data_IF_266207252867
#
_entry.id   IF_266207252867
#
_cell.length_a   1.000
_cell.length_b   1.000
_cell.length_c   1.000
_cell.angle_alpha   90.00
_cell.angle_beta   90.00
_cell.angle_gamma   90.00
#
_symmetry.space_group_name_H-M   'P 1'
#
loop_
_entity.id
_entity.type
_entity.pdbx_description
1 polymer ?
#
# COMPACT_ATOMS: atom_id res chain seq x y z
N UNK A 1 -7.51 18.58 -20.87
CA UNK A 1 -6.40 18.04 -21.59
C UNK A 1 -5.28 17.85 -21.04
N UNK A 2 -4.77 18.53 -20.16
CA UNK A 2 -3.60 17.82 -19.40
C UNK A 2 -3.52 16.38 -18.60
N UNK A 3 -4.75 16.71 -17.87
CA UNK A 3 -5.26 15.34 -16.76
C UNK A 3 -5.12 13.98 -17.82
N UNK A 4 -6.09 14.33 -19.00
CA UNK A 4 -6.87 13.35 -19.92
C UNK A 4 -5.31 12.66 -20.85
N UNK A 5 -4.84 13.85 -21.02
CA UNK A 5 -3.10 13.23 -21.51
C UNK A 5 -2.23 12.84 -20.56
N UNK A 6 -2.41 12.97 -19.55
CA UNK A 6 -1.52 12.00 -18.56
C UNK A 6 -0.19 12.96 -18.17
N UNK A 7 -0.51 14.03 -18.40
CA UNK A 7 1.05 15.37 -17.99
C UNK A 7 0.97 15.49 -16.63
N UNK A 8 -0.21 15.61 -16.04
CA UNK A 8 -0.15 16.00 -14.61
C UNK A 8 -1.16 14.80 -13.64
N UNK A 9 -0.85 14.74 -12.61
CA UNK A 9 -1.64 13.99 -11.58
C UNK A 9 -2.80 14.41 -11.22
N UNK A 10 -2.90 15.87 -10.64
CA UNK A 10 -4.17 15.83 -9.81
C UNK A 10 -4.45 17.60 -10.31
N UNK A 11 -5.38 18.24 -10.75
CA UNK A 11 -5.39 19.37 -10.90
C UNK A 11 -6.61 19.72 -9.14
N UNK A 12 -6.28 20.59 -8.71
CA UNK A 12 -6.48 21.16 -7.23
C UNK A 12 -7.09 22.62 -7.44
N UNK A 13 -7.92 22.97 -6.85
CA UNK A 13 -8.49 24.38 -5.97
C UNK A 13 -7.62 24.71 -5.38
N UNK A 14 -7.17 26.01 -6.15
CA UNK A 14 -5.85 26.37 -4.54
C UNK A 14 -5.95 26.57 -3.32
N UNK A 15 -7.52 26.74 -2.58
CA UNK A 15 -7.85 26.50 -0.84
C UNK A 15 -7.38 24.93 -0.76
N UNK A 16 -7.57 24.14 -1.55
CA UNK A 16 -7.42 22.96 -1.08
C UNK A 16 -5.57 22.15 -1.28
N UNK A 17 -5.06 23.19 -1.94
CA UNK A 17 -3.71 22.75 -2.51
C UNK A 17 -2.55 22.85 -1.27
N UNK A 18 -2.93 23.89 -0.23
CA UNK A 18 -2.11 23.70 0.65
C UNK A 18 -2.37 22.60 1.83
N UNK A 19 -3.85 21.59 2.11
CA UNK A 19 -3.71 20.55 2.87
C UNK A 19 -3.13 19.38 1.89
N UNK A 20 -3.89 19.11 0.57
CA UNK A 20 -2.85 18.30 0.07
C UNK A 20 -1.69 18.43 -0.18
N UNK A 21 -0.74 19.09 -0.41
CA UNK A 21 0.03 19.73 -0.75
C UNK A 21 1.38 19.18 0.60
N UNK A 22 0.66 19.58 1.86
CA UNK A 22 0.83 19.32 3.13
C UNK A 22 1.18 17.84 3.34
N UNK A 23 0.01 16.88 3.09
CA UNK A 23 0.20 15.84 3.37
C UNK A 23 0.58 15.05 2.30
N UNK A 24 1.14 15.49 1.59
CA UNK A 24 1.64 14.61 0.12
C UNK A 24 3.42 14.80 0.95
N UNK A 25 3.94 15.91 1.47
CA UNK A 25 5.16 16.17 2.01
C UNK A 25 5.24 15.04 3.21
N UNK A 26 4.08 15.13 4.12
CA UNK A 26 4.10 14.47 4.87
C UNK A 26 4.46 12.64 4.52
N UNK A 27 3.83 12.60 3.91
CA UNK A 27 4.00 10.71 3.11
C UNK A 27 5.56 11.05 2.31
N UNK A 28 6.24 11.62 2.08
CA UNK A 28 7.24 11.66 1.24
C UNK A 28 8.44 11.67 2.64
N UNK A 29 7.92 12.60 3.46
CA UNK A 29 9.06 13.08 4.62
C UNK A 29 9.36 11.95 5.65
N UNK A 30 8.50 11.11 6.06
CA UNK A 30 8.34 10.01 7.02
C UNK A 30 9.33 8.78 6.60
N UNK A 31 10.48 8.53 7.03
CA UNK A 31 11.89 7.71 6.95
C UNK A 31 10.98 7.17 7.62
N UNK A 32 10.88 5.59 7.33
CA UNK A 32 10.27 4.58 8.23
C UNK A 32 11.41 4.66 9.34
N UNK A 33 10.66 5.21 10.22
CA UNK A 33 12.21 4.70 11.59
C UNK A 33 12.07 3.46 12.46
N UNK A 34 11.85 2.57 11.58
CA UNK A 34 11.97 0.82 11.66
C UNK A 34 12.95 0.30 10.88
N UNK A 35 13.34 0.75 10.26
CA UNK A 35 14.50 -0.14 9.15
C UNK A 35 16.16 0.56 9.35
N UNK A 36 16.44 1.22 10.40
CA UNK A 36 17.55 1.04 10.25
C UNK A 36 18.18 0.43 11.71
N UNK A 37 18.40 -1.16 11.61
CA UNK A 37 19.66 -1.60 12.50
C UNK A 37 20.05 -3.09 11.66
N UNK A 38 21.25 -2.35 10.84
CA UNK A 38 21.65 -3.57 10.14
C UNK A 38 22.71 -3.28 9.39
N UNK A 39 23.49 -2.68 9.91
CA UNK A 39 25.48 -2.79 8.56
C UNK A 39 26.41 -1.04 9.43
N UNK A 40 27.37 -1.45 9.94
CA UNK A 40 28.44 -0.45 9.78
C UNK A 40 28.86 0.72 10.69
N UNK A 41 29.12 -0.15 12.00
CA UNK A 41 30.54 0.57 12.43
C UNK A 41 31.42 1.47 11.33
N UNK A 42 31.57 2.89 12.13
CA UNK A 42 33.04 3.43 12.32
C UNK A 42 32.82 4.98 12.55
N UNK A 43 33.30 5.28 13.71
CA UNK A 43 33.95 6.43 13.82
C UNK A 43 33.84 7.04 15.57
N UNK A 44 34.63 6.77 16.19
CA UNK A 44 35.04 7.38 17.95
C UNK A 44 35.15 8.41 17.28
N UNK A 45 34.66 9.36 18.05
CA UNK A 45 35.67 10.45 19.56
C UNK A 45 35.06 10.73 20.56
N UNK A 46 35.60 10.41 21.65
CA UNK A 46 35.94 11.27 22.82
C UNK A 46 34.70 11.69 23.50
N UNK A 47 34.41 11.22 25.00
CA UNK A 47 33.90 11.91 26.31
C UNK A 47 34.64 13.25 26.62
N UNK A 48 34.10 14.04 27.36
CA UNK A 48 34.51 13.50 28.49
C UNK A 48 33.32 13.65 30.01
N UNK A 49 33.90 13.06 31.54
CA UNK A 49 32.76 12.87 32.05
C UNK A 49 32.70 14.18 32.83
N UNK A 50 31.69 14.50 33.50
CA UNK A 50 31.87 14.72 35.17
C UNK A 50 30.35 14.70 35.94
N UNK A 51 30.36 13.88 37.17
CA UNK A 51 29.85 13.85 38.43
C UNK A 51 27.76 13.86 38.51
N UNK A 52 27.55 12.64 39.06
CA UNK A 52 27.85 12.35 40.02
C UNK A 52 27.15 12.64 41.58
N UNK A 53 25.95 12.73 41.89
CA UNK A 53 25.36 12.74 43.23
C UNK A 53 23.80 12.80 43.08
N UNK A 54 22.89 11.98 43.31
CA UNK A 54 21.70 12.37 44.08
C UNK A 54 20.94 10.86 43.69
N UNK A 55 21.41 9.59 44.22
CA UNK A 55 20.81 8.58 44.42
C UNK A 55 20.19 8.52 46.25
N UNK A 56 19.00 8.35 46.15
CA UNK A 56 18.45 7.84 47.69
C UNK A 56 16.77 8.53 48.03
N UNK A 57 15.79 8.12 47.52
CA UNK A 57 14.88 8.91 47.64
C UNK A 57 13.29 8.40 46.58
N UNK A 58 13.70 7.50 45.05
CA UNK A 58 12.52 6.90 44.83
C UNK A 58 12.72 5.43 44.76
N UNK A 59 13.11 4.82 45.70
CA UNK A 59 12.34 3.54 45.57
C UNK A 59 11.47 2.92 46.75
N UNK A 60 10.57 3.87 47.16
CA UNK A 60 9.14 3.30 47.99
C UNK A 60 7.70 3.86 47.11
N UNK A 61 8.34 4.01 45.85
CA UNK A 61 7.08 4.52 44.80
C UNK A 61 7.27 3.68 43.73
N UNK A 62 8.04 2.92 43.29
CA UNK A 62 8.43 1.93 42.56
C UNK A 62 7.51 1.01 42.94
N UNK A 63 7.74 0.36 43.74
CA UNK A 63 7.19 -1.47 44.45
C UNK A 63 5.69 -0.61 44.25
N UNK A 64 5.00 0.01 44.35
CA UNK A 64 3.42 0.04 44.62
C UNK A 64 2.45 -0.01 43.48
N UNK A 65 3.33 0.86 42.08
CA UNK A 65 2.73 1.02 41.02
C UNK A 65 3.46 -0.54 39.90
N UNK A 66 4.54 -1.46 40.79
CA UNK A 66 4.86 -2.77 40.09
C UNK A 66 3.55 -3.42 40.28
N UNK A 67 3.12 -3.55 41.54
CA UNK A 67 1.96 -4.34 41.87
C UNK A 67 0.42 -4.34 41.10
N UNK A 68 0.24 -3.09 41.22
CA UNK A 68 -0.99 -2.59 39.74
C UNK A 68 -0.80 -2.90 38.96
N UNK A 69 0.17 -2.70 38.40
CA UNK A 69 0.61 -2.95 36.71
C UNK A 69 0.38 -4.92 36.63
N UNK A 70 0.81 -5.23 37.29
CA UNK A 70 0.86 -7.13 37.28
C UNK A 70 -0.37 -7.76 37.37
N UNK A 71 -1.75 -6.86 38.04
CA UNK A 71 -2.99 -7.18 38.13
C UNK A 71 -3.27 -6.82 36.74
N UNK A 72 -3.30 -5.82 36.38
CA UNK A 72 -3.89 -5.24 35.03
C UNK A 72 -3.07 -6.50 33.38
N UNK A 73 -1.90 -6.35 33.79
CA UNK A 73 -1.38 -7.33 32.27
C UNK A 73 -1.95 -8.39 32.35
N UNK A 74 -2.20 -9.33 33.60
CA UNK A 74 -3.19 -10.57 33.85
C UNK A 74 -4.11 -10.98 33.43
N UNK A 75 -5.09 -9.63 33.23
CA UNK A 75 -6.37 -9.34 32.41
C UNK A 75 -6.65 -9.21 31.19
N UNK A 76 -5.33 -8.38 30.43
CA UNK A 76 -5.68 -7.93 29.09
C UNK A 76 -4.64 -8.98 28.39
N UNK A 77 -3.82 -9.94 28.82
CA UNK A 77 -2.85 -10.89 28.11
C UNK A 77 -4.08 -12.57 27.86
N UNK A 78 -5.09 -12.27 29.15
CA UNK A 78 -5.90 -13.79 28.87
C UNK A 78 -7.12 -13.14 27.80
N UNK A 79 -7.72 -12.41 27.30
CA UNK A 79 -8.48 -11.77 26.37
C UNK A 79 -7.46 -11.85 25.08
N UNK A 80 -6.46 -11.20 24.60
CA UNK A 80 -6.21 -10.75 23.30
C UNK A 80 -5.09 -12.57 23.04
N UNK A 81 -5.22 -13.03 23.82
CA UNK A 81 -4.34 -14.70 23.84
C UNK A 81 -5.95 -15.59 23.13
N UNK A 82 -6.81 -15.43 23.99
CA UNK A 82 -7.92 -15.88 23.29
C UNK A 82 -8.94 -15.59 21.88
N UNK A 83 -8.30 -13.94 21.73
CA UNK A 83 -9.25 -13.57 20.25
C UNK A 83 -8.22 -13.86 19.43
N UNK A 84 -6.36 -13.96 19.81
CA UNK A 84 -5.71 -14.17 18.72
C UNK A 84 -6.07 -15.82 18.17
N UNK A 85 -6.29 -16.56 19.37
CA UNK A 85 -6.32 -17.66 18.94
C UNK A 85 -7.73 -18.04 18.42
N UNK A 86 -8.58 -17.59 18.50
CA UNK A 86 -9.84 -17.87 17.84
C UNK A 86 -9.84 -17.09 16.41
N UNK A 87 -9.53 -16.16 16.27
CA UNK A 87 -8.81 -15.63 14.66
C UNK A 87 -7.96 -16.84 14.34
N UNK A 88 -7.25 -17.34 14.56
CA UNK A 88 -5.74 -18.27 13.88
C UNK A 88 -6.49 -19.40 13.37
N UNK A 89 -7.62 -19.68 14.09
CA UNK A 89 -8.36 -21.15 14.06
C UNK A 89 -9.61 -20.60 13.00
N UNK A 90 -10.21 -19.66 13.04
CA UNK A 90 -10.48 -19.26 12.06
C UNK A 90 -9.95 -19.06 10.22
N UNK A 91 -9.01 -18.24 10.85
CA UNK A 91 -8.28 -18.58 9.45
C UNK A 91 -7.70 -19.51 8.85
N UNK A 92 -7.44 -20.68 10.02
CA UNK A 92 -6.93 -22.29 9.47
C UNK A 92 -8.03 -23.10 8.76
N UNK A 93 -9.31 -22.65 9.27
CA UNK A 93 -10.57 -23.24 8.71
C UNK A 93 -10.62 -22.67 7.32
N UNK A 94 -10.33 -21.30 7.60
CA UNK A 94 -10.81 -20.80 5.77
C UNK A 94 -10.04 -20.72 4.80
N UNK A 95 -8.71 -20.87 4.80
CA UNK A 95 -7.57 -21.46 4.34
C UNK A 95 -7.96 -22.76 3.83
N UNK A 96 -8.26 -23.83 4.91
CA UNK A 96 -8.73 -25.27 4.56
C UNK A 96 -9.91 -25.65 3.40
N UNK A 97 -11.02 -24.32 3.71
CA UNK A 97 -11.69 -24.38 2.83
C UNK A 97 -11.64 -24.39 1.05
N UNK A 98 -10.91 -23.31 1.26
CA UNK A 98 -10.37 -22.79 -0.22
C UNK A 98 -9.00 -23.66 -1.06
N UNK A 99 -8.61 -24.46 0.04
CA UNK A 99 -8.14 -25.73 -0.60
C UNK A 99 -8.93 -27.18 -1.16
N UNK A 100 -10.13 -26.75 -0.29
CA UNK A 100 -11.10 -27.81 -1.10
C UNK A 100 -11.91 -27.23 -2.28
N UNK A 101 -11.36 -26.17 -2.57
CA UNK A 101 -12.39 -25.42 -3.37
C UNK A 101 -11.59 -26.19 -4.60
N UNK A 102 -12.55 -26.69 -5.83
CA UNK A 102 -12.68 -26.75 -7.34
C UNK A 102 -11.75 -25.81 -7.93
N UNK A 103 -10.81 -25.80 -8.67
CA UNK A 103 -10.82 -24.49 -9.60
C UNK A 103 -11.95 -23.28 -10.67
N UNK A 104 -12.82 -23.96 -10.53
CA UNK A 104 -14.09 -24.27 -11.19
C UNK A 104 -14.49 -22.81 -9.72
N UNK A 105 -14.86 -23.41 -9.12
CA UNK A 105 -15.36 -22.50 -7.78
C UNK A 105 -14.80 -21.75 -7.15
N UNK A 106 -13.68 -21.27 -7.58
CA UNK A 106 -12.13 -20.26 -7.73
C UNK A 106 -12.88 -19.20 -8.67
N UNK A 107 -13.02 -19.94 -9.78
CA UNK A 107 -13.41 -19.02 -11.09
C UNK A 107 -14.50 -18.44 -10.86
N UNK A 108 -15.61 -18.88 -10.31
CA UNK A 108 -16.65 -18.50 -10.08
C UNK A 108 -16.91 -17.34 -8.80
N UNK A 109 -16.18 -17.81 -8.06
CA UNK A 109 -16.21 -16.75 -7.27
C UNK A 109 -15.52 -15.45 -7.33
N UNK A 110 -14.60 -15.73 -8.18
CA UNK A 110 -13.67 -14.71 -8.67
C UNK A 110 -14.73 -13.44 -9.89
N UNK A 111 -15.67 -14.51 -10.25
CA UNK A 111 -16.22 -13.77 -11.21
C UNK A 111 -18.10 -13.06 -10.72
N UNK A 112 -18.22 -13.27 -9.36
CA UNK A 112 -19.44 -13.08 -8.42
C UNK A 112 -19.22 -11.38 -8.74
N UNK A 113 -20.37 -10.59 -8.61
CA UNK A 113 -20.71 -9.19 -8.86
C UNK A 113 -20.57 -8.43 -7.98
N UNK A 114 -21.35 -9.27 -6.31
CA UNK A 114 -21.44 -8.26 -4.98
C UNK A 114 -20.08 -8.47 -4.70
N UNK A 115 -19.31 -8.75 -4.65
CA UNK A 115 -17.48 -9.14 -4.15
C UNK A 115 -17.11 -7.94 -4.34
N UNK A 116 -15.83 -7.22 -3.28
CA UNK A 116 -15.23 -6.16 -3.39
C UNK A 116 -14.71 -6.54 -4.74
N UNK A 117 -13.88 -4.74 -4.69
CA UNK A 117 -13.25 -4.62 -5.98
C UNK A 117 -12.02 -3.32 -5.72
N UNK A 118 -11.17 -3.82 -6.14
CA UNK A 118 -9.60 -2.82 -5.84
C UNK A 118 -9.94 -1.31 -4.99
N UNK A 119 -11.15 -0.85 -6.33
CA UNK A 119 -11.61 0.51 -5.74
C UNK A 119 -12.23 0.64 -4.22
N UNK A 120 -12.77 -0.53 -3.94
CA UNK A 120 -13.63 -1.04 -2.31
C UNK A 120 -12.02 -0.98 -1.14
N UNK A 121 -11.20 -2.25 -1.25
CA UNK A 121 -10.12 -1.57 -0.62
C UNK A 121 -9.11 -0.82 -0.55
N UNK A 122 -8.93 0.23 -1.85
CA UNK A 122 -8.68 1.51 -1.39
C UNK A 122 -9.50 2.37 -0.66
N UNK A 123 -10.86 2.87 -0.75
CA UNK A 123 -11.38 3.19 0.05
C UNK A 123 -11.46 2.07 1.73
N UNK A 124 -11.38 1.66 2.25
CA UNK A 124 -11.71 0.49 3.51
C UNK A 124 -10.41 0.79 3.96
N UNK A 125 -9.01 0.54 3.61
CA UNK A 125 -8.24 0.83 4.09
C UNK A 125 -7.49 2.14 4.09
N UNK A 126 -7.13 2.67 3.19
CA UNK A 126 -6.73 3.88 2.95
C UNK A 126 -7.49 4.92 2.79
N UNK A 127 -8.06 5.40 3.64
CA UNK A 127 -8.55 6.86 4.09
C UNK A 127 -7.91 7.83 3.72
N UNK A 128 -6.70 8.22 3.66
CA UNK A 128 -5.77 9.26 3.51
C UNK A 128 -4.84 8.95 1.72
N UNK A 129 -6.04 8.08 0.75
CA UNK A 129 -5.92 7.99 -0.14
C UNK A 129 -5.57 9.28 -1.09
N UNK A 130 -4.50 9.44 -1.78
CA UNK A 130 -4.02 10.53 -2.82
C UNK A 130 -3.85 9.72 -4.10
N UNK A 131 -4.84 9.77 -5.12
CA UNK A 131 -4.81 9.17 -6.44
C UNK A 131 -3.75 10.14 -7.28
N UNK A 132 -2.78 9.27 -8.09
CA UNK A 132 -2.11 10.21 -8.99
C UNK A 132 -2.39 9.11 -10.47
N UNK A 133 -2.57 10.42 -11.65
CA UNK A 133 -2.56 10.13 -12.93
C UNK A 133 -2.07 10.14 -14.18
N UNK A 134 -2.34 9.55 -15.06
CA UNK A 134 -1.69 9.72 -16.21
C UNK A 134 0.08 8.74 -16.43
N UNK A 135 0.29 8.47 -17.66
CA UNK A 135 1.31 7.44 -17.82
C UNK A 135 3.03 8.66 -18.57
N UNK A 136 2.67 10.02 -18.45
CA UNK A 136 3.55 10.97 -18.92
C UNK A 136 3.89 10.96 -20.13
N UNK A 137 2.95 10.10 -21.32
CA UNK A 137 3.44 10.13 -22.32
C UNK A 137 2.23 9.91 -23.29
N UNK A 138 1.12 9.45 -23.67
CA UNK A 138 0.19 9.24 -23.78
C UNK A 138 -1.20 9.49 -22.97
N UNK A 139 -1.53 9.65 -22.10
CA UNK A 139 -2.82 9.57 -21.61
C UNK A 139 -3.25 8.72 -19.89
N UNK A 140 -4.20 8.80 -19.75
CA UNK A 140 -4.64 8.12 -17.94
C UNK A 140 -5.66 6.90 -18.65
N UNK A 141 -5.25 5.43 -17.43
CA UNK A 141 -6.17 4.53 -17.84
C UNK A 141 -7.19 4.45 -16.51
N UNK A 142 -8.05 4.34 -16.70
CA UNK A 142 -9.18 4.21 -15.59
C UNK A 142 -8.86 2.58 -15.08
N UNK A 143 -8.33 1.69 -15.58
CA UNK A 143 -8.40 0.16 -15.15
C UNK A 143 -7.09 0.10 -14.16
N UNK A 144 -6.60 0.99 -14.04
CA UNK A 144 -5.44 1.09 -13.22
C UNK A 144 -5.97 2.76 -12.13
N UNK A 145 -5.98 2.58 -10.97
CA UNK A 145 -5.88 2.99 -9.67
C UNK A 145 -4.58 3.37 -8.77
N UNK A 146 -4.02 3.85 -9.08
CA UNK A 146 -2.87 4.33 -8.51
C UNK A 146 -2.28 5.63 -7.76
N UNK A 147 -1.44 5.93 -6.53
CA UNK A 147 -1.89 6.82 -5.91
C UNK A 147 -0.57 6.29 -4.28
N UNK A 148 -0.40 6.96 -3.37
CA UNK A 148 -0.25 7.01 -2.18
C UNK A 148 -1.08 7.17 -0.90
N UNK A 149 -0.68 6.68 -0.31
CA UNK A 149 -1.49 6.49 1.47
C UNK A 149 -0.88 6.08 2.26
N UNK A 150 -1.22 6.25 3.37
CA UNK A 150 -0.61 5.22 4.76
C UNK A 150 -1.16 4.44 5.34
N UNK A 151 -0.11 3.40 5.13
CA UNK A 151 -0.80 2.38 5.96
C UNK A 151 -0.38 2.22 7.44
N UNK A 152 -1.05 2.23 8.41
CA UNK A 152 -0.52 1.95 9.84
C UNK A 152 0.52 2.85 10.01
N UNK A 153 0.35 4.17 9.92
CA UNK A 153 1.74 5.20 9.99
C UNK A 153 2.82 5.33 8.71
N UNK A 154 2.59 4.01 8.25
CA UNK A 154 3.57 4.16 7.63
C UNK A 154 3.60 4.38 5.75
N UNK A 155 4.23 5.54 5.20
CA UNK A 155 3.73 5.54 3.43
C UNK A 155 4.04 4.32 2.98
N UNK A 156 2.43 4.53 2.40
CA UNK A 156 2.95 3.34 0.95
C UNK A 156 2.38 3.53 -0.58
N UNK A 157 2.98 3.03 -1.41
CA UNK A 157 2.07 3.35 -2.70
C UNK A 157 1.08 2.27 -2.82
N UNK A 158 0.22 2.66 -3.37
CA UNK A 158 -0.69 1.77 -3.51
C UNK A 158 -0.99 2.01 -5.13
N UNK A 159 -1.54 0.59 -5.81
CA UNK A 159 -1.98 0.29 -6.82
C UNK A 159 -2.80 -0.84 -7.36
N UNK A 160 -4.08 -0.53 -8.04
CA UNK A 160 -4.94 -1.50 -8.11
C UNK A 160 -5.37 -1.46 -9.22
N UNK A 161 -5.87 -2.70 -10.24
CA UNK A 161 -6.07 -3.05 -10.99
C UNK A 161 -7.67 -2.98 -10.75
N UNK A 162 -8.90 -2.01 -11.37
CA UNK A 162 -10.15 -1.54 -11.04
C UNK A 162 -10.73 -2.03 -12.26
N UNK A 163 -11.72 -2.95 -11.28
CA UNK A 163 -13.07 -3.50 -12.20
C UNK A 163 -13.80 -2.13 -11.44
N UNK A 164 -15.44 -1.77 -12.06
CA UNK A 164 -16.18 -1.10 -12.11
C UNK A 164 -16.72 -1.86 -11.12
N UNK A 165 -18.06 -1.16 -9.94
CA UNK A 165 -19.11 -1.30 -9.43
C UNK A 165 -20.62 -1.53 -9.98
N UNK A 166 -20.56 -1.20 -10.67
CA UNK A 166 -21.73 -1.40 -11.98
C UNK A 166 -21.24 -1.66 -13.50
N UNK A 167 -22.35 -1.84 -14.66
CA UNK A 167 -21.73 -2.03 -15.79
C UNK A 167 -21.44 -0.44 -16.56
N UNK A 168 -21.45 0.87 -16.06
CA UNK A 168 -21.57 1.86 -16.61
C UNK A 168 -19.81 1.96 -16.44
N UNK A 169 -19.80 1.32 -14.85
CA UNK A 169 -18.27 1.91 -14.54
C UNK A 169 -16.75 0.81 -14.75
N UNK A 170 -17.49 -0.55 -15.15
CA UNK A 170 -17.19 -1.33 -15.51
C UNK A 170 -16.88 -0.86 -17.31
N UNK A 171 -17.72 -0.41 -18.04
CA UNK A 171 -17.12 0.02 -19.55
C UNK A 171 -15.62 1.33 -19.29
N UNK A 172 -16.12 2.02 -18.46
CA UNK A 172 -15.26 3.22 -18.39
C UNK A 172 -13.78 3.09 -17.86
N UNK A 173 -13.54 1.47 -16.75
CA UNK A 173 -12.54 0.68 -16.40
C UNK A 173 -12.25 0.02 -17.42
N UNK A 174 -12.68 -0.27 -18.77
CA UNK A 174 -12.73 -1.27 -19.73
C UNK A 174 -12.49 -2.80 -18.68
N UNK A 175 -13.66 -2.42 -18.03
CA UNK A 175 -13.80 -4.40 -17.47
C UNK A 175 -12.46 -4.56 -16.65
N UNK A 176 -11.86 -4.23 -16.30
CA UNK A 176 -10.57 -3.95 -15.00
C UNK A 176 -9.20 -4.58 -16.30
N UNK A 177 -8.94 -4.18 -17.67
CA UNK A 177 -7.97 -4.73 -18.82
C UNK A 177 -7.05 -3.63 -19.00
N UNK A 178 -6.38 -3.27 -18.16
CA UNK A 178 -5.36 -2.02 -18.77
C UNK A 178 -4.61 -1.90 -20.28
N UNK A 179 -4.90 -0.77 -20.34
CA UNK A 179 -4.25 -0.09 -21.99
C UNK A 179 -2.48 -0.06 -21.40
N UNK A 180 -1.84 0.21 -22.49
CA UNK A 180 -0.63 0.47 -22.27
C UNK A 180 -0.33 1.52 -21.43
N UNK A 181 -1.13 2.63 -21.29
CA UNK A 181 -1.04 3.97 -19.92
C UNK A 181 -1.27 3.32 -18.82
N UNK A 182 -1.93 2.34 -18.46
CA UNK A 182 -2.42 1.74 -17.40
C UNK A 182 -0.82 0.84 -16.73
N UNK A 183 -0.44 0.16 -17.96
CA UNK A 183 0.98 -0.59 -17.16
C UNK A 183 1.91 0.76 -17.37
N UNK A 184 2.12 1.77 -17.86
CA UNK A 184 3.10 2.83 -18.23
C UNK A 184 3.27 3.56 -16.40
N UNK A 185 1.74 3.80 -16.28
CA UNK A 185 1.61 4.33 -15.10
C UNK A 185 2.03 4.01 -13.90
N UNK A 186 1.28 2.28 -13.50
CA UNK A 186 1.86 1.53 -12.51
C UNK A 186 3.64 1.52 -12.47
N UNK A 187 4.19 1.57 -13.34
CA UNK A 187 5.31 1.18 -13.40
C UNK A 187 6.00 3.02 -13.07
N UNK A 188 5.85 3.86 -13.64
CA UNK A 188 6.05 5.34 -13.33
C UNK A 188 5.96 5.32 -11.74
N UNK A 189 4.43 4.92 -10.98
CA UNK A 189 4.68 4.83 -9.35
C UNK A 189 5.34 4.08 -8.72
N UNK A 190 5.94 2.91 -9.34
CA UNK A 190 6.50 2.17 -8.73
C UNK A 190 8.10 2.68 -8.37
N UNK A 191 8.42 3.60 -9.71
CA UNK A 191 9.41 3.96 -9.35
C UNK A 191 10.07 5.41 -9.06
N UNK A 192 8.33 6.07 -8.69
CA UNK A 192 8.51 7.07 -7.78
C UNK A 192 8.33 6.35 -6.00
N UNK A 193 7.74 5.06 -5.94
CA UNK A 193 8.10 4.44 -4.68
C UNK A 193 9.56 4.27 -3.90
N UNK A 194 10.30 3.76 -5.20
CA UNK A 194 12.03 2.86 -4.89
C UNK A 194 12.23 4.28 -3.90
N UNK A 195 12.27 5.65 -5.27
CA UNK A 195 12.55 6.87 -4.98
C UNK A 195 12.74 7.13 -3.96
N UNK A 196 11.61 6.98 -3.14
CA UNK A 196 11.17 7.65 -2.07
C UNK A 196 10.92 6.29 -0.70
N UNK A 197 11.33 5.13 -0.82
CA UNK A 197 11.60 4.11 0.07
C UNK A 197 10.12 3.77 0.69
N UNK A 198 9.38 4.01 -0.80
CA UNK A 198 7.88 3.38 0.05
C UNK A 198 7.61 2.17 -0.43
N UNK A 199 6.89 1.08 0.52
CA UNK A 199 6.47 0.15 0.06
C UNK A 199 5.33 -0.04 -0.88
N UNK A 200 4.97 -0.81 -2.22
CA UNK A 200 4.06 -1.12 -2.98
C UNK A 200 3.33 -2.01 -2.54
N UNK A 201 1.91 -1.90 -2.86
CA UNK A 201 1.00 -2.62 -2.49
C UNK A 201 -0.04 -2.82 -4.02
N UNK A 202 0.20 -3.90 -4.30
CA UNK A 202 -0.61 -4.34 -5.69
C UNK A 202 -1.99 -5.20 -5.63
N UNK A 203 -3.14 -4.55 -5.57
CA UNK A 203 -4.27 -5.34 -5.81
C UNK A 203 -4.52 -5.84 -7.15
N UNK A 204 -4.37 -7.25 -7.38
CA UNK A 204 -4.53 -7.55 -8.80
C UNK A 204 -6.30 -8.30 -8.76
N UNK A 205 -7.05 -7.48 -9.65
CA UNK A 205 -8.06 -8.54 -10.07
C UNK A 205 -8.07 -7.84 -11.64
N UNK A 206 -8.31 -8.46 -12.53
CA UNK A 206 -8.11 -8.52 -13.91
C UNK A 206 -8.44 -9.38 -14.70
N UNK A 207 -9.29 -9.43 -16.05
CA UNK A 207 -9.19 -10.94 -17.05
C UNK A 207 -8.00 -10.73 -17.98
N UNK A 208 -7.23 -9.93 -17.78
CA UNK A 208 -6.28 -9.75 -18.87
C UNK A 208 -5.73 -8.57 -19.01
N UNK A 209 -5.06 -8.14 -19.98
CA UNK A 209 -4.50 -6.75 -20.60
C UNK A 209 -5.72 -6.51 -22.16
N UNK A 210 -5.53 -5.20 -22.13
CA UNK A 210 -6.73 -4.85 -23.32
C UNK A 210 -6.33 -5.23 -24.31
N UNK A 211 -7.07 -6.33 -25.64
CA UNK A 211 -6.60 -6.93 -26.39
C UNK A 211 -7.18 -5.98 -27.76
N UNK A 212 -6.85 -4.45 -27.79
CA UNK A 212 -7.43 -4.11 -28.87
C UNK A 212 -6.46 -3.28 -29.98
N UNK A 213 -6.90 -3.11 -31.06
CA UNK A 213 -5.74 -3.10 -32.38
C UNK A 213 -4.96 -1.49 -31.82
N UNK A 214 -5.93 -0.61 -31.28
CA UNK A 214 -5.68 0.87 -30.68
C UNK A 214 -4.37 0.52 -29.31
N UNK A 215 -4.50 -0.37 -28.36
CA UNK A 215 -3.16 -0.57 -27.08
C UNK A 215 -2.42 -1.19 -28.24
N UNK A 216 -1.79 -2.08 -28.86
CA UNK A 216 -1.33 -2.95 -29.71
C UNK A 216 -0.40 -1.61 -30.30
N UNK A 217 -0.74 -0.94 -31.41
CA UNK A 217 -0.22 0.40 -32.31
C UNK A 217 0.42 1.46 -30.52
N UNK A 218 -0.31 1.63 -29.65
CA UNK A 218 0.51 2.20 -28.64
C UNK A 218 1.54 1.53 -27.85
N UNK A 219 1.94 -0.12 -28.11
CA UNK A 219 3.15 -0.57 -27.42
C UNK A 219 2.41 -1.62 -26.08
N UNK A 220 1.37 -2.14 -26.17
CA UNK A 220 0.80 -2.80 -25.30
C UNK A 220 1.82 -4.06 -24.42
N UNK A 221 2.26 -4.65 -26.14
CA UNK A 221 3.47 -5.71 -25.07
C UNK A 221 4.64 -5.15 -24.90
N UNK A 222 5.03 -3.79 -25.54
CA UNK A 222 5.97 -3.21 -24.88
C UNK A 222 6.44 -2.94 -23.25
N UNK A 223 4.89 -2.12 -23.01
CA UNK A 223 4.98 -1.76 -21.79
C UNK A 223 4.63 -2.37 -20.79
N UNK A 224 4.39 -4.20 -20.99
CA UNK A 224 3.87 -5.08 -19.89
C UNK A 224 5.17 -5.87 -20.22
N UNK A 225 5.61 -5.96 -20.77
CA UNK A 225 7.26 -6.51 -20.83
C UNK A 225 8.48 -5.47 -19.69
N UNK A 226 8.10 -4.34 -20.24
CA UNK A 226 8.68 -3.06 -19.43
C UNK A 226 8.79 -3.29 -17.84
N UNK A 227 7.45 -3.52 -17.98
CA UNK A 227 6.69 -3.50 -16.16
C UNK A 227 7.67 -4.88 -15.58
N UNK A 228 7.61 -5.97 -16.64
CA UNK A 228 8.43 -7.16 -16.14
C UNK A 228 9.81 -7.02 -15.45
N UNK A 229 10.32 -6.55 -16.66
CA UNK A 229 11.55 -6.19 -16.40
C UNK A 229 12.49 -5.21 -15.18
N UNK A 230 11.73 -3.89 -15.03
CA UNK A 230 11.99 -3.02 -14.15
C UNK A 230 11.54 -3.41 -13.27
N UNK A 231 10.41 -4.32 -12.72
CA UNK A 231 10.06 -4.94 -10.93
C UNK A 231 11.06 -5.62 -10.72
N UNK A 232 12.04 -6.81 -11.77
CA UNK A 232 12.96 -7.33 -11.02
C UNK A 232 13.85 -6.76 -10.78
N UNK A 233 14.33 -5.38 -10.51
CA UNK A 233 15.48 -4.36 -10.28
C UNK A 233 14.80 -3.57 -9.21
N UNK A 234 13.51 -3.31 -8.99
CA UNK A 234 13.44 -2.50 -7.97
C UNK A 234 13.54 -3.21 -6.49
N UNK A 235 14.20 -1.88 -5.54
CA UNK A 235 14.72 -1.65 -4.22
C UNK A 235 13.59 -1.49 -2.98
N UNK A 236 12.62 -1.40 -3.17
CA UNK A 236 11.40 -1.55 -2.56
C UNK A 236 10.51 -3.03 -2.52
N UNK A 237 10.39 -2.93 -1.16
CA UNK A 237 9.09 -4.28 -1.19
C UNK A 237 7.97 -4.14 -2.01
N UNK A 238 7.57 -5.38 -2.70
CA UNK A 238 6.73 -5.38 -3.65
C UNK A 238 5.33 -6.25 -2.91
N UNK A 239 4.33 -6.06 -2.54
CA UNK A 239 3.35 -7.20 -1.85
C UNK A 239 2.29 -7.43 -2.77
N UNK A 240 1.58 -8.22 -3.12
CA UNK A 240 0.09 -8.49 -3.77
C UNK A 240 -0.05 -9.24 -3.65
#
# INVERSE_FOLDING_TARGET
>A
FLVEHGFVDRILPREEAKEVLSEILRMHGKRAEGMASGGGDLMKNSVPEENGKELQKEETAAESVKALAEETENTETSRDGQEKSLRGEKEETEWENLRKSSAWDCVQKARKKDRPVGGDYIRELFPDFIEFHGDRLYGDDAAIIGGIASFDGTPVTVIAEAKGADTKENIRRNFGMPSPEGYRKALRLMKQAEKFHRPVICLVDTPGAFCGMEAEERGQGEAIARNLYEMSSLKTPVLT
#
